data_IF_804869239141
#
_entry.id   IF_804869239141
#
_cell.length_a   1.000
_cell.length_b   1.000
_cell.length_c   1.000
_cell.angle_alpha   90.00
_cell.angle_beta   90.00
_cell.angle_gamma   90.00
#
_symmetry.space_group_name_H-M   'P 1'
#
loop_
_entity.id
_entity.type
_entity.pdbx_description
1 polymer ?
#
# COMPACT_ATOMS: atom_id res chain seq x y z
N UNK A 1 -24.99 21.24 -14.01
CA UNK A 1 -25.29 20.42 -12.61
C UNK A 1 -24.17 21.24 -11.45
N UNK A 2 -24.85 21.98 -10.08
CA UNK A 2 -24.15 22.00 -9.18
C UNK A 2 -23.92 21.23 -8.11
N UNK A 3 -22.92 20.80 -7.35
CA UNK A 3 -23.28 19.50 -6.08
C UNK A 3 -22.00 20.76 -5.32
N UNK A 4 -22.63 20.49 -4.29
CA UNK A 4 -21.20 21.33 -2.85
C UNK A 4 -20.67 20.09 -2.48
N UNK A 5 -19.25 20.23 -1.97
CA UNK A 5 -18.31 19.28 -1.48
C UNK A 5 -17.47 19.85 -0.67
N UNK A 6 -16.98 19.68 0.41
CA UNK A 6 -16.23 19.93 0.99
C UNK A 6 -14.44 19.93 0.48
N UNK A 7 -13.93 20.84 1.00
CA UNK A 7 -12.40 20.72 0.35
C UNK A 7 -11.46 19.55 0.36
N UNK A 8 -11.92 18.82 1.57
CA UNK A 8 -11.21 17.17 1.71
C UNK A 8 -11.57 16.34 0.38
N UNK A 9 -13.44 16.36 0.20
CA UNK A 9 -13.78 15.93 -0.90
C UNK A 9 -13.60 16.07 -2.18
N UNK A 10 -13.39 17.04 -2.59
CA UNK A 10 -12.99 17.23 -4.06
C UNK A 10 -11.31 17.23 -3.94
N UNK A 11 -10.37 17.06 -3.13
CA UNK A 11 -9.34 16.45 -2.91
C UNK A 11 -9.35 14.79 -3.65
N UNK A 12 -9.69 14.59 -2.79
CA UNK A 12 -10.14 13.24 -3.09
C UNK A 12 -10.51 12.99 -4.64
N UNK A 13 -11.59 13.61 -4.87
CA UNK A 13 -12.13 13.21 -6.38
C UNK A 13 -10.90 13.52 -7.71
N UNK A 14 -10.43 14.62 -6.88
CA UNK A 14 -9.48 15.08 -7.99
C UNK A 14 -8.25 14.16 -8.37
N UNK A 15 -7.59 13.82 -6.78
CA UNK A 15 -6.81 12.19 -7.01
C UNK A 15 -7.14 11.17 -7.86
N UNK A 16 -8.54 10.91 -7.88
CA UNK A 16 -9.26 9.62 -8.22
C UNK A 16 -9.23 10.07 -9.82
N UNK A 17 -10.38 11.43 -10.32
CA UNK A 17 -9.96 11.65 -11.67
C UNK A 17 -8.44 11.59 -12.42
N UNK A 18 -7.45 12.46 -11.84
CA UNK A 18 -5.80 12.07 -12.17
C UNK A 18 -5.64 10.79 -12.48
N UNK A 19 -5.59 9.42 -11.48
CA UNK A 19 -5.51 8.15 -11.63
C UNK A 19 -6.29 7.90 -12.48
N UNK A 20 -7.12 8.34 -13.42
CA UNK A 20 -7.95 7.71 -14.14
C UNK A 20 -7.18 8.49 -15.72
N UNK A 21 -6.32 9.31 -15.70
CA UNK A 21 -5.77 10.12 -16.48
C UNK A 21 -7.18 11.23 -17.09
N UNK A 22 -8.00 12.01 -16.55
CA UNK A 22 -9.37 12.31 -16.89
C UNK A 22 -8.95 13.55 -16.09
N UNK A 23 -10.18 14.62 -16.51
CA UNK A 23 -10.36 15.97 -15.79
C UNK A 23 -11.40 15.81 -15.16
N UNK A 24 -11.32 16.40 -13.62
CA UNK A 24 -12.37 15.99 -12.34
C UNK A 24 -13.82 16.24 -13.02
N UNK A 25 -13.87 17.22 -13.93
CA UNK A 25 -15.19 17.52 -14.80
C UNK A 25 -15.91 15.72 -15.34
N UNK A 26 -14.88 15.64 -16.22
CA UNK A 26 -15.00 14.55 -17.01
C UNK A 26 -15.56 13.03 -16.13
N UNK A 27 -14.51 13.09 -15.21
CA UNK A 27 -14.53 11.94 -14.17
C UNK A 27 -16.33 12.28 -13.34
N UNK A 28 -16.04 13.21 -12.96
CA UNK A 28 -17.95 13.00 -12.63
C UNK A 28 -18.86 13.03 -13.64
N UNK A 29 -18.41 13.44 -14.64
CA UNK A 29 -19.96 13.03 -15.48
C UNK A 29 -19.68 11.56 -16.27
N UNK A 30 -18.66 10.74 -16.32
CA UNK A 30 -18.25 9.35 -16.52
C UNK A 30 -19.25 8.81 -14.95
N UNK A 31 -18.93 8.86 -14.14
CA UNK A 31 -19.81 8.68 -12.99
C UNK A 31 -21.04 8.81 -12.61
N UNK A 32 -21.57 10.08 -12.78
CA UNK A 32 -23.24 10.31 -13.05
C UNK A 32 -23.63 9.28 -14.43
N UNK A 33 -23.30 8.98 -15.20
CA UNK A 33 -23.76 8.02 -16.71
C UNK A 33 -23.48 6.90 -16.21
N UNK A 34 -22.92 6.35 -14.99
CA UNK A 34 -22.34 4.65 -14.83
C UNK A 34 -21.60 4.06 -15.50
N UNK A 35 -20.29 5.24 -15.87
CA UNK A 35 -19.52 4.56 -16.99
C UNK A 35 -18.21 3.22 -16.41
N UNK A 36 -18.29 2.38 -17.12
CA UNK A 36 -17.50 1.12 -17.24
C UNK A 36 -16.13 1.61 -16.44
N UNK A 37 -15.80 2.22 -16.81
CA UNK A 37 -14.28 2.53 -17.04
C UNK A 37 -14.12 3.11 -15.87
N UNK A 38 -14.89 3.49 -15.04
CA UNK A 38 -14.82 4.47 -13.72
C UNK A 38 -14.59 3.66 -13.28
N UNK A 39 -15.85 2.37 -13.14
CA UNK A 39 -16.10 1.64 -12.25
C UNK A 39 -14.77 0.59 -11.75
N UNK A 40 -14.53 -0.01 -13.04
CA UNK A 40 -13.16 -0.71 -13.33
C UNK A 40 -11.70 -0.21 -12.39
N UNK A 41 -11.63 1.12 -12.83
CA UNK A 41 -10.70 1.99 -11.85
C UNK A 41 -10.60 2.00 -10.50
N UNK A 42 -12.07 2.43 -10.13
CA UNK A 42 -12.20 1.68 -8.75
C UNK A 42 -12.05 0.41 -8.33
N UNK A 43 -12.18 -0.39 -8.53
CA UNK A 43 -12.07 -1.83 -8.50
C UNK A 43 -10.85 -2.39 -8.81
N UNK A 44 -10.02 -1.94 -9.49
CA UNK A 44 -8.52 -1.89 -9.77
C UNK A 44 -7.78 -1.15 -8.39
N UNK A 45 -7.77 0.02 -8.07
CA UNK A 45 -7.73 0.52 -6.84
C UNK A 45 -7.89 0.01 -5.66
N UNK A 46 -8.94 -0.84 -5.51
CA UNK A 46 -9.09 -1.77 -4.31
C UNK A 46 -8.74 -2.90 -4.34
N UNK A 47 -8.35 -3.26 -5.77
CA UNK A 47 -7.78 -4.35 -5.61
C UNK A 47 -6.10 -4.28 -5.29
N UNK A 48 -5.54 -3.01 -5.96
CA UNK A 48 -4.08 -2.60 -5.71
C UNK A 48 -3.71 -2.32 -3.67
N UNK A 49 -5.05 -1.70 -3.04
CA UNK A 49 -5.14 -1.88 -1.62
C UNK A 49 -5.09 -3.38 -0.77
N UNK A 50 -6.01 -4.09 -1.38
CA UNK A 50 -6.19 -5.69 -0.56
C UNK A 50 -4.62 -5.88 -1.28
N UNK A 51 -3.98 -6.23 -2.50
CA UNK A 51 -2.81 -6.51 -2.82
C UNK A 51 -1.83 -5.74 -1.80
N UNK A 52 -1.60 -4.56 -1.58
CA UNK A 52 -0.84 -3.73 -0.66
C UNK A 52 -1.13 -4.47 0.86
N UNK A 53 -2.05 -4.49 1.43
CA UNK A 53 -1.86 -4.84 2.27
C UNK A 53 -2.04 -6.73 2.82
N UNK A 54 -1.52 -7.54 1.82
CA UNK A 54 -1.67 -8.94 2.26
C UNK A 54 0.30 -8.87 1.88
N UNK A 55 0.42 -7.84 1.01
CA UNK A 55 2.21 -8.18 0.64
C UNK A 55 2.81 -7.17 2.00
N UNK A 56 2.05 -6.13 2.47
CA UNK A 56 2.34 -5.66 4.22
C UNK A 56 2.26 -7.12 5.17
N UNK A 57 1.32 -7.85 4.97
CA UNK A 57 0.72 -9.03 6.17
C UNK A 57 2.24 -10.13 5.71
N UNK A 58 2.60 -10.16 4.57
CA UNK A 58 3.06 -11.69 4.38
C UNK A 58 4.69 -10.81 5.07
N UNK A 59 5.15 -9.53 4.71
CA UNK A 59 6.69 -9.06 5.01
C UNK A 59 6.89 -8.89 6.85
N UNK A 60 5.36 -9.20 7.25
CA UNK A 60 6.03 -8.66 8.71
C UNK A 60 5.65 -10.05 9.05
N UNK A 61 5.02 -10.89 8.36
CA UNK A 61 5.29 -12.58 9.29
C UNK A 61 6.53 -13.10 8.82
N UNK A 62 7.62 -12.72 7.34
CA UNK A 62 8.44 -12.96 7.26
C UNK A 62 9.36 -12.48 8.44
N UNK A 63 9.06 -11.45 8.81
CA UNK A 63 9.62 -10.87 9.67
C UNK A 63 10.07 -11.40 11.32
N UNK A 64 8.93 -11.99 11.55
CA UNK A 64 8.32 -12.52 12.35
C UNK A 64 9.05 -14.01 12.96
N UNK A 65 8.61 -14.71 12.06
CA UNK A 65 9.49 -15.73 11.61
C UNK A 65 11.12 -15.77 11.68
N UNK A 66 11.80 -14.66 10.90
CA UNK A 66 12.95 -14.55 11.37
C UNK A 66 13.55 -14.34 12.57
N UNK A 67 13.18 -13.58 13.44
CA UNK A 67 13.31 -13.38 14.81
C UNK A 67 13.01 -14.86 15.54
N UNK A 68 12.39 -16.23 15.24
CA UNK A 68 12.28 -17.35 15.92
C UNK A 68 13.33 -18.39 14.73
N UNK A 69 13.83 -18.38 13.86
CA UNK A 69 15.34 -18.75 13.14
C UNK A 69 16.35 -18.32 13.64
N UNK A 70 16.48 -17.07 14.88
CA UNK A 70 17.50 -16.76 15.06
C UNK A 70 18.38 -17.76 15.63
N UNK A 71 19.85 -17.57 14.94
CA UNK A 71 20.95 -18.84 15.58
C UNK A 71 21.65 -18.67 16.77
N UNK A 72 20.49 -18.22 17.70
CA UNK A 72 21.68 -17.58 18.82
C UNK A 72 22.64 -18.44 19.85
N UNK A 73 22.77 -19.61 19.58
CA UNK A 73 24.27 -20.84 20.00
C UNK A 73 24.17 -21.53 19.39
N UNK A 74 24.65 -20.93 17.79
CA UNK A 74 24.87 -21.09 16.57
C UNK A 74 26.59 -20.09 17.13
N UNK A 75 27.61 -21.18 16.67
CA UNK A 75 29.05 -20.49 17.02
C UNK A 75 29.49 -20.91 15.48
N UNK A 76 28.86 -20.83 14.56
CA UNK A 76 29.20 -20.69 12.90
C UNK A 76 28.98 -19.24 12.56
N UNK A 77 28.37 -18.60 13.37
CA UNK A 77 27.89 -17.01 12.95
C UNK A 77 28.65 -15.96 13.55
N UNK A 78 29.33 -15.40 12.44
CA UNK A 78 30.34 -14.62 13.30
C UNK A 78 29.44 -13.36 13.83
N UNK A 79 29.71 -12.68 14.50
CA UNK A 79 29.27 -11.09 15.28
C UNK A 79 28.16 -10.27 13.78
N UNK A 80 29.28 -10.54 13.00
CA UNK A 80 28.81 -9.20 11.14
C UNK A 80 27.79 -10.06 10.54
N UNK A 81 27.44 -11.62 10.76
CA UNK A 81 26.46 -12.32 10.53
C UNK A 81 24.81 -11.96 11.12
N UNK A 82 25.22 -11.96 12.41
CA UNK A 82 24.47 -12.14 13.75
C UNK A 82 23.55 -10.28 13.03
N UNK A 83 24.36 -9.65 13.27
CA UNK A 83 24.29 -8.42 12.92
C UNK A 83 23.42 -7.87 11.08
N UNK A 84 23.84 -8.27 10.28
CA UNK A 84 23.20 -8.53 8.79
C UNK A 84 22.40 -9.04 9.29
N UNK A 85 21.95 -10.26 10.00
CA UNK A 85 20.45 -11.04 9.82
C UNK A 85 19.35 -9.97 10.77
N UNK A 86 20.14 -8.94 11.69
CA UNK A 86 18.87 -8.23 12.28
C UNK A 86 18.67 -7.10 11.35
N UNK A 87 19.43 -6.82 10.51
CA UNK A 87 18.97 -5.73 9.43
C UNK A 87 18.58 -6.10 8.89
N UNK A 88 18.56 -7.12 8.32
CA UNK A 88 17.62 -7.77 7.17
C UNK A 88 16.32 -7.65 7.67
N UNK A 89 16.31 -8.22 8.74
CA UNK A 89 14.64 -8.52 9.57
C UNK A 89 13.78 -7.07 9.48
N UNK A 90 14.93 -6.17 10.24
CA UNK A 90 14.50 -4.46 10.38
C UNK A 90 13.94 -4.14 9.10
N UNK A 91 14.75 -3.92 7.86
CA UNK A 91 14.49 -3.81 6.30
C UNK A 91 13.06 -4.25 5.93
N UNK A 92 12.79 -5.58 6.05
CA UNK A 92 11.16 -6.36 6.03
C UNK A 92 9.73 -5.58 6.89
N UNK A 93 10.74 -5.35 7.99
CA UNK A 93 9.63 -4.53 9.14
C UNK A 93 9.27 -3.18 8.55
N UNK A 94 10.37 -2.66 8.28
CA UNK A 94 9.90 -1.17 7.63
C UNK A 94 9.67 -1.36 6.36
N UNK A 95 9.88 -1.46 5.13
CA UNK A 95 9.60 -1.85 4.25
C UNK A 95 7.98 -2.01 4.12
N UNK A 96 7.15 -3.66 5.13
CA UNK A 96 5.78 -3.43 5.28
C UNK A 96 5.24 -2.39 6.20
N UNK A 97 5.92 -1.24 6.79
CA UNK A 97 5.01 -0.39 7.44
C UNK A 97 5.44 0.43 6.64
N UNK A 98 6.17 1.27 5.21
CA UNK A 98 5.89 2.18 4.09
C UNK A 98 4.73 1.47 3.53
N UNK A 99 4.67 0.14 3.45
CA UNK A 99 3.45 0.13 2.52
C UNK A 99 2.00 0.32 3.11
N UNK A 100 2.02 -0.40 4.59
CA UNK A 100 0.74 0.60 5.23
C UNK A 100 0.72 1.79 5.46
N UNK A 101 1.82 2.85 5.46
CA UNK A 101 1.88 4.25 5.96
C UNK A 101 1.37 4.84 4.32
N UNK A 102 1.65 4.41 2.77
CA UNK A 102 1.30 4.85 2.07
C UNK A 102 -0.66 4.64 1.58
N UNK A 103 -1.09 4.41 2.51
CA UNK A 103 -2.65 4.10 2.56
C UNK A 103 -3.16 5.54 3.18
N UNK A 104 -2.48 6.29 4.18
CA UNK A 104 -2.99 7.18 5.11
C UNK A 104 -2.41 8.67 4.69
#
# INVERSE_FOLDING_TARGET
MKIRVTTDEYSIIRINAMNTGKSTSSFIRDLALGSKEVKQAATQQLAMRTGNNQIAFELRKIGAMMRGFYPKEDLSWTNEDKRRYWEAMETLLQRAYVIEKSKR
#
